data_IF_183466766303
#
_entry.id   IF_183466766303
#
_cell.length_a   1.000
_cell.length_b   1.000
_cell.length_c   1.000
_cell.angle_alpha   90.00
_cell.angle_beta   90.00
_cell.angle_gamma   90.00
#
_symmetry.space_group_name_H-M   'P 1'
#
loop_
_entity.id
_entity.type
_entity.pdbx_description
1 polymer ?
#
# COMPACT_ATOMS: atom_id res chain seq x y z
N UNK A 1 5.42 7.58 -13.20
CA UNK A 1 5.24 8.07 -11.84
C UNK A 1 4.45 9.28 -11.60
N UNK A 2 3.14 9.44 -10.86
CA UNK A 2 2.59 10.91 -10.32
C UNK A 2 2.43 10.73 -9.15
N UNK A 3 2.56 11.62 -8.44
CA UNK A 3 2.36 11.87 -6.65
C UNK A 3 1.66 12.89 -7.11
N UNK A 4 0.42 12.58 -6.16
CA UNK A 4 -1.27 13.19 -6.16
C UNK A 4 -1.26 13.49 -4.47
N UNK A 5 -0.52 14.42 -3.95
CA UNK A 5 -0.98 14.94 -2.34
C UNK A 5 -2.25 15.42 -2.17
N UNK A 6 -2.88 14.68 -1.22
CA UNK A 6 -4.33 15.01 -0.66
C UNK A 6 -3.86 16.29 0.56
N UNK A 7 -3.14 15.55 1.64
CA UNK A 7 -2.47 16.10 2.47
C UNK A 7 -1.37 15.74 2.73
N UNK A 8 -0.28 15.97 4.63
CA UNK A 8 0.82 15.74 4.72
C UNK A 8 0.75 13.89 4.91
N UNK A 9 -0.55 13.66 5.44
CA UNK A 9 -0.48 12.26 5.61
C UNK A 9 -1.06 11.15 4.75
N UNK A 10 -1.60 11.75 3.92
CA UNK A 10 -2.16 11.04 2.55
C UNK A 10 -2.22 11.66 1.12
N UNK A 11 -1.19 10.45 0.70
CA UNK A 11 -1.06 10.79 -0.91
C UNK A 11 -0.88 9.60 -2.16
N UNK A 12 -0.99 9.54 -3.28
CA UNK A 12 -1.29 8.63 -4.04
C UNK A 12 -0.17 8.78 -5.19
N UNK A 13 0.60 7.69 -5.36
CA UNK A 13 1.62 7.78 -6.51
C UNK A 13 0.60 6.63 -7.59
N UNK A 14 0.63 7.43 -8.61
CA UNK A 14 0.00 7.42 -9.97
C UNK A 14 0.97 6.06 -10.95
N UNK A 15 1.00 5.20 -11.73
CA UNK A 15 1.50 4.31 -12.43
C UNK A 15 2.59 4.08 -11.46
N UNK A 16 2.33 3.36 -10.07
CA UNK A 16 3.31 2.97 -9.59
C UNK A 16 3.92 1.48 -10.24
N UNK A 17 2.98 0.43 -10.16
CA UNK A 17 3.29 -0.89 -11.16
C UNK A 17 2.99 -0.28 -12.37
N UNK A 18 2.63 -1.48 -12.70
CA UNK A 18 2.14 -1.14 -14.53
C UNK A 18 1.50 -2.41 -14.96
N UNK A 19 0.56 -2.37 -15.76
CA UNK A 19 -0.56 -3.46 -16.10
C UNK A 19 -0.47 -5.15 -15.91
N UNK A 20 1.24 -5.33 -16.43
CA UNK A 20 1.76 -6.76 -16.44
C UNK A 20 2.12 -6.76 -15.26
N UNK A 21 2.88 -6.27 -14.20
CA UNK A 21 3.35 -6.11 -12.77
C UNK A 21 2.28 -6.53 -12.07
N UNK A 22 0.74 -5.97 -12.45
CA UNK A 22 -0.31 -6.26 -11.03
C UNK A 22 -0.77 -7.39 -11.57
N UNK A 23 -1.09 -7.53 -13.21
CA UNK A 23 -1.39 -9.01 -13.72
C UNK A 23 -0.82 -10.76 -13.38
N UNK A 24 0.32 -9.77 -12.90
CA UNK A 24 1.55 -11.31 -12.95
C UNK A 24 1.31 -11.53 -11.23
N UNK A 25 1.19 -10.47 -10.28
CA UNK A 25 1.53 -10.38 -9.34
C UNK A 25 0.03 -11.37 -8.61
N UNK A 26 -1.09 -10.95 -9.29
CA UNK A 26 -2.31 -11.01 -9.20
C UNK A 26 -2.21 -12.66 -9.28
N UNK A 27 -2.05 -13.28 -10.41
CA UNK A 27 -1.87 -14.82 -10.91
C UNK A 27 -1.03 -15.49 -9.53
N UNK A 28 0.06 -14.90 -9.53
CA UNK A 28 0.91 -15.59 -8.04
C UNK A 28 0.58 -15.16 -6.75
N UNK A 29 -0.68 -14.75 -6.60
CA UNK A 29 -0.95 -14.31 -4.90
C UNK A 29 -1.97 -15.57 -4.90
N UNK A 30 -2.69 -15.22 -6.32
CA UNK A 30 -3.41 -16.90 -6.33
C UNK A 30 -3.82 -18.09 -6.32
N UNK A 31 -2.38 -18.73 -6.61
CA UNK A 31 -1.55 -19.82 -6.61
C UNK A 31 -0.95 -20.15 -5.20
N UNK A 32 -0.45 -19.03 -4.82
CA UNK A 32 0.51 -19.20 -3.47
C UNK A 32 -0.18 -18.06 -2.36
N UNK A 33 -0.95 -18.06 -1.82
CA UNK A 33 -1.53 -16.97 -1.20
C UNK A 33 -0.26 -16.74 -0.31
N UNK A 34 0.63 -15.00 -0.56
CA UNK A 34 1.27 -14.48 0.09
C UNK A 34 0.71 -13.70 1.59
N UNK A 35 0.86 -14.95 1.92
CA UNK A 35 0.42 -14.61 3.34
C UNK A 35 1.90 -14.49 4.09
N UNK A 36 2.81 -13.72 4.50
CA UNK A 36 4.10 -13.78 4.92
C UNK A 36 4.81 -12.87 4.68
N UNK A 37 6.15 -12.90 5.18
CA UNK A 37 7.37 -12.12 5.00
C UNK A 37 7.84 -12.40 3.69
N UNK A 38 7.97 -11.32 2.98
CA UNK A 38 8.78 -10.91 1.38
C UNK A 38 9.88 -9.84 1.52
N UNK A 39 10.87 -10.04 1.72
CA UNK A 39 12.32 -9.38 2.12
C UNK A 39 12.64 -8.76 0.55
N UNK A 40 12.11 -9.51 -0.76
CA UNK A 40 12.28 -9.16 -1.80
C UNK A 40 11.40 -8.18 -2.21
N UNK A 41 10.15 -8.75 -2.38
CA UNK A 41 9.37 -7.87 -2.46
C UNK A 41 9.30 -6.22 -2.09
N UNK A 42 9.85 -6.19 -1.03
CA UNK A 42 9.67 -5.12 0.04
C UNK A 42 10.85 -3.92 -0.27
N UNK A 43 12.33 -4.47 -0.65
CA UNK A 43 13.40 -3.97 -0.38
C UNK A 43 13.13 -3.42 -2.39
N UNK A 44 12.16 -4.21 -3.18
CA UNK A 44 12.43 -3.77 -4.50
C UNK A 44 11.28 -2.64 -5.00
N UNK A 45 10.01 -2.62 -3.48
CA UNK A 45 9.42 -1.80 -3.77
C UNK A 45 9.45 -0.39 -3.18
N UNK A 46 10.29 -0.77 -1.94
CA UNK A 46 11.52 0.36 -1.48
C UNK A 46 11.99 1.16 -2.23
N UNK A 47 12.83 0.60 -3.36
CA UNK A 47 14.06 1.43 -3.87
C UNK A 47 13.15 2.11 -4.45
N UNK A 48 11.90 2.54 -5.41
CA UNK A 48 11.03 2.78 -6.15
C UNK A 48 10.22 3.87 -5.17
N UNK A 49 9.31 3.22 -4.14
CA UNK A 49 8.65 4.07 -3.13
C UNK A 49 9.53 5.38 -2.59
N UNK A 50 10.92 5.00 -1.92
CA UNK A 50 11.95 5.87 -0.91
C UNK A 50 12.10 7.34 -1.80
N UNK A 51 11.36 7.73 -3.15
CA UNK A 51 11.57 8.76 -3.83
C UNK A 51 10.27 9.69 -3.22
N UNK A 52 9.49 9.00 -2.72
CA UNK A 52 7.78 9.85 -2.69
C UNK A 52 7.73 9.78 -1.42
N UNK A 53 8.39 9.14 -0.89
CA UNK A 53 7.75 9.31 0.87
C UNK A 53 9.28 10.30 1.86
N UNK A 54 8.56 10.86 2.82
CA UNK A 54 9.36 11.85 3.43
C UNK A 54 10.68 11.36 4.20
N UNK A 55 11.46 11.72 4.04
CA UNK A 55 12.88 11.31 4.59
C UNK A 55 12.68 11.17 6.01
N UNK A 56 12.28 12.50 6.89
CA UNK A 56 11.71 13.02 8.35
C UNK A 56 10.03 12.86 8.39
N UNK A 57 9.97 12.20 9.66
CA UNK A 57 8.69 12.41 9.89
C UNK A 57 8.90 12.32 11.37
N UNK A 58 8.44 13.44 11.78
CA UNK A 58 8.47 13.66 13.01
C UNK A 58 10.03 13.24 13.84
N UNK A 59 10.31 12.91 14.66
CA UNK A 59 11.45 12.87 15.51
C UNK A 59 12.13 11.55 14.63
N UNK A 60 11.24 10.67 13.75
CA UNK A 60 11.97 9.57 12.93
C UNK A 60 12.23 9.77 11.23
N UNK A 61 12.93 8.91 10.80
CA UNK A 61 13.80 8.82 9.50
C UNK A 61 12.51 7.74 9.17
N UNK A 62 12.66 7.89 7.83
CA UNK A 62 12.22 6.77 7.07
C UNK A 62 13.47 5.35 6.24
N UNK A 63 13.44 4.70 6.81
CA UNK A 63 14.53 3.46 6.66
C UNK A 63 14.09 2.03 5.44
N UNK A 64 12.99 1.91 5.41
CA UNK A 64 12.41 0.90 5.00
C UNK A 64 11.28 0.63 4.81
N UNK A 65 10.70 -0.45 3.89
CA UNK A 65 9.31 -1.08 3.90
C UNK A 65 9.08 -2.19 4.87
N UNK A 66 8.10 -2.67 5.64
CA UNK A 66 8.10 -3.90 6.32
C UNK A 66 7.45 -4.93 4.99
N UNK A 67 8.16 -6.18 5.64
CA UNK A 67 7.95 -7.38 4.42
C UNK A 67 6.77 -8.00 4.73
N UNK A 68 6.30 -8.04 6.00
CA UNK A 68 4.76 -8.33 6.08
C UNK A 68 3.45 -7.81 4.85
N UNK A 69 3.25 -8.39 3.63
CA UNK A 69 2.73 -8.10 2.89
C UNK A 69 1.57 -8.58 3.18
N UNK A 70 0.38 -8.00 3.07
CA UNK A 70 -1.25 -8.81 3.41
C UNK A 70 -2.04 -8.48 1.84
N UNK A 71 -2.27 -9.48 1.00
CA UNK A 71 -3.61 -9.49 0.02
C UNK A 71 -4.90 -9.69 0.32
N UNK A 72 -5.55 -8.45 -0.26
CA UNK A 72 -6.82 -8.35 0.22
C UNK A 72 -7.32 -8.85 -0.77
N UNK A 73 -8.46 -9.69 -1.15
CA UNK A 73 -9.57 -10.07 -2.14
C UNK A 73 -10.58 -9.72 -2.32
N UNK A 74 -11.49 -8.84 -2.65
CA UNK A 74 -12.92 -8.35 -2.20
C UNK A 74 -14.04 -9.07 -3.32
N UNK A 75 -14.70 -10.11 -2.90
CA UNK A 75 -15.36 -10.52 -3.61
C UNK A 75 -16.85 -9.59 -4.09
N UNK A 76 -17.87 -10.30 -4.78
CA UNK A 76 -18.93 -9.85 -5.06
C UNK A 76 -19.70 -9.71 -3.22
N UNK A 77 -20.33 -9.32 -2.52
CA UNK A 77 -20.94 -9.14 -1.74
C UNK A 77 -20.82 -9.48 -0.28
N UNK A 78 -19.35 -9.65 -0.62
CA UNK A 78 -18.29 -9.80 0.91
C UNK A 78 -18.21 -8.50 1.55
N UNK A 79 -18.51 -8.59 2.80
CA UNK A 79 -18.59 -7.74 3.70
C UNK A 79 -17.10 -6.84 3.71
N UNK A 80 -16.82 -5.64 3.45
CA UNK A 80 -15.59 -4.63 3.68
C UNK A 80 -15.41 -4.79 5.24
N UNK A 81 -14.55 -5.10 5.56
CA UNK A 81 -14.65 -4.57 7.45
C UNK A 81 -13.06 -3.95 7.43
N UNK A 82 -14.31 -2.97 8.02
CA UNK A 82 -13.02 -1.47 8.36
C UNK A 82 -11.90 -2.87 9.44
N UNK A 83 -10.89 -2.88 8.83
CA UNK A 83 -9.38 -2.68 9.65
C UNK A 83 -9.42 -1.12 9.99
N UNK A 84 -8.28 -1.05 10.99
CA UNK A 84 -7.41 -0.21 11.59
C UNK A 84 -6.00 -1.05 11.29
N UNK A 85 -5.20 -0.03 10.87
CA UNK A 85 -3.92 -0.54 10.56
C UNK A 85 -3.31 -0.70 11.70
N UNK A 86 -2.96 -1.85 11.76
CA UNK A 86 -2.04 -1.34 13.76
C UNK A 86 -0.50 -1.44 12.52
N UNK A 87 -0.02 -1.03 13.91
CA UNK A 87 1.68 -0.39 14.11
C UNK A 87 2.38 -1.32 14.59
N UNK A 88 3.26 -1.60 13.20
CA UNK A 88 4.06 -3.27 13.13
C UNK A 88 5.60 -3.02 13.83
N UNK A 89 5.81 -2.94 14.93
CA UNK A 89 7.15 -3.28 15.60
C UNK A 89 8.27 -3.92 15.44
N UNK A 90 9.01 -3.47 14.83
CA UNK A 90 10.01 -4.55 14.53
C UNK A 90 11.23 -4.57 15.69
N UNK A 91 11.12 -3.81 16.27
CA UNK A 91 12.11 -3.38 17.29
C UNK A 91 12.16 -2.52 18.37
N UNK A 92 12.58 -2.18 19.21
CA UNK A 92 12.94 -0.52 20.35
C UNK A 92 13.48 0.45 19.14
N UNK A 93 13.13 0.81 18.21
CA UNK A 93 13.82 1.83 17.72
C UNK A 93 13.22 1.85 15.86
N UNK A 94 12.31 1.24 15.69
CA UNK A 94 12.00 0.68 14.53
C UNK A 94 10.16 0.32 14.15
N UNK A 95 9.51 0.75 13.51
CA UNK A 95 8.14 1.04 13.78
C UNK A 95 7.38 1.16 12.53
N UNK A 96 6.54 1.21 11.92
CA UNK A 96 5.66 1.14 11.08
C UNK A 96 5.08 2.59 11.27
N UNK A 97 4.80 4.16 10.26
CA UNK A 97 4.30 5.38 10.89
C UNK A 97 3.23 5.68 9.96
N UNK A 98 3.34 4.45 8.39
CA UNK A 98 2.23 4.90 6.98
C UNK A 98 2.29 3.19 6.94
N UNK A 99 1.28 2.78 6.11
CA UNK A 99 0.76 1.71 5.75
C UNK A 99 0.79 2.59 4.41
N UNK A 100 1.44 1.40 3.36
CA UNK A 100 1.22 1.30 1.63
C UNK A 100 0.24 0.66 0.88
N UNK A 101 -0.61 0.77 0.56
CA UNK A 101 -1.68 0.21 -0.22
C UNK A 101 -1.71 0.42 -1.64
N UNK A 102 -1.22 -1.24 -2.34
CA UNK A 102 -1.08 -1.17 -3.83
C UNK A 102 -2.54 -1.63 -4.47
N UNK A 103 -3.02 -0.44 -5.62
CA UNK A 103 -3.88 -1.24 -6.20
C UNK A 103 -3.92 -2.09 -7.59
N UNK A 104 -4.14 -3.32 -7.13
CA UNK A 104 -3.70 -4.20 -8.03
C UNK A 104 -5.16 -4.65 -9.37
N UNK A 105 -5.92 -4.27 -9.23
CA UNK A 105 -6.99 -3.99 -10.65
C UNK A 105 -8.25 -2.93 -9.84
N UNK A 106 -8.82 -2.66 -10.81
CA UNK A 106 -9.68 -1.34 -10.46
C UNK A 106 -11.16 -1.69 -11.66
N UNK A 107 -11.34 -3.11 -12.57
CA UNK A 107 -12.17 -3.61 -12.79
C UNK A 107 -13.97 -3.80 -12.42
N UNK A 108 -14.01 -2.65 -11.62
CA UNK A 108 -15.03 -3.16 -10.27
C UNK A 108 -15.80 -1.70 -10.11
N UNK A 109 -17.32 -1.82 -9.46
CA UNK A 109 -17.47 -0.51 -9.08
C UNK A 109 -17.74 -0.18 -8.03
N UNK A 110 -17.46 0.91 -7.25
CA UNK A 110 -17.14 1.09 -5.27
C UNK A 110 -15.79 0.54 -5.23
N UNK A 111 -15.56 0.10 -4.19
CA UNK A 111 -14.33 0.46 -3.57
C UNK A 111 -13.11 1.17 -3.13
N UNK A 112 -14.09 2.70 -2.80
CA UNK A 112 -13.66 3.62 -2.71
C UNK A 112 -12.86 3.40 -1.15
N UNK A 113 -11.21 4.04 -1.23
CA UNK A 113 -11.12 3.95 0.49
C UNK A 113 -11.11 5.42 0.70
N UNK A 114 -12.06 5.35 1.87
CA UNK A 114 -13.02 6.26 2.76
C UNK A 114 -12.24 6.66 3.86
N UNK A 115 -11.51 8.09 3.71
CA UNK A 115 -11.24 8.68 5.07
C UNK A 115 -11.93 9.48 5.47
N UNK A 116 -11.93 10.41 6.63
CA UNK A 116 -13.08 11.17 7.37
C UNK A 116 -13.58 12.55 6.56
N UNK A 117 -12.25 13.10 5.69
CA UNK A 117 -13.03 14.36 3.98
C UNK A 117 -12.22 13.91 3.02
N UNK A 118 -11.84 12.68 2.72
CA UNK A 118 -11.11 11.94 1.35
C UNK A 118 -12.20 10.97 0.92
N UNK A 119 -11.92 10.77 -0.39
CA UNK A 119 -12.45 9.42 -0.79
C UNK A 119 -11.51 9.11 -1.58
N UNK A 120 -11.04 7.98 -2.08
CA UNK A 120 -10.20 7.93 -2.87
C UNK A 120 -10.10 6.62 -3.89
N UNK A 121 -10.62 6.51 -4.68
CA UNK A 121 -10.78 5.63 -6.12
C UNK A 121 -9.64 4.54 -6.54
N UNK A 122 -9.50 3.45 -6.41
CA UNK A 122 -8.91 2.66 -6.58
C UNK A 122 -8.36 3.00 -8.12
N UNK A 123 -7.03 3.06 -8.58
CA UNK A 123 -6.65 2.77 -10.03
C UNK A 123 -5.67 1.50 -10.27
N UNK A 124 -5.42 0.97 -10.76
CA UNK A 124 -4.76 -0.39 -11.10
C UNK A 124 -3.45 0.21 -11.45
N UNK A 125 -2.50 -0.37 -10.27
CA UNK A 125 -1.40 0.28 -10.75
C UNK A 125 -0.57 1.23 -9.90
N UNK A 126 -2.05 1.81 -9.24
CA UNK A 126 -1.43 3.25 -8.07
C UNK A 126 -1.32 2.88 -6.88
N UNK A 127 -0.47 3.44 -6.02
CA UNK A 127 0.07 2.96 -4.57
C UNK A 127 -0.38 4.29 -3.56
N UNK A 128 -1.25 4.14 -3.07
CA UNK A 128 -1.96 5.09 -1.61
C UNK A 128 -1.02 4.66 -0.58
N UNK A 129 -0.60 5.80 0.26
CA UNK A 129 0.33 6.04 1.28
C UNK A 129 -0.43 6.66 2.14
N UNK A 130 -0.84 6.00 3.13
CA UNK A 130 -1.37 7.01 4.67
C UNK A 130 -0.78 6.74 5.89
N UNK A 131 -1.13 8.02 6.73
CA UNK A 131 -0.36 7.65 8.46
C UNK A 131 -1.51 6.92 8.98
N UNK A 132 -0.63 5.81 9.66
CA UNK A 132 -1.48 4.81 10.68
C UNK A 132 -2.49 5.62 11.67
#
# INVERSE_FOLDING_TARGET
MKLINYNKSIWVIENFWTDKNCKEFIKVSEKNPVAGSNKKLAIETWMQLSKFVPKQFEDSKATGLNEKFSFFKVEKDQPVKKQKDECFMRNKSEASCFTLMIFLNDDFKGGEIKFKEISITPVRGSALIFQQ
#
